data_IF_267306523782
#
_entry.id   IF_267306523782
#
_cell.length_a   1.000
_cell.length_b   1.000
_cell.length_c   1.000
_cell.angle_alpha   90.00
_cell.angle_beta   90.00
_cell.angle_gamma   90.00
#
_symmetry.space_group_name_H-M   'P 1'
#
loop_
_entity.id
_entity.type
_entity.pdbx_description
1 polymer ?
#
# COMPACT_ATOMS: atom_id res chain seq x y z
N UNK A 1 -9.04 -21.72 -11.69
CA UNK A 1 -8.77 -21.49 -10.49
C UNK A 1 -7.39 -21.85 -9.41
N UNK A 2 -6.70 -20.86 -9.19
CA UNK A 2 -4.88 -21.66 -8.73
C UNK A 2 -5.05 -20.45 -7.34
N UNK A 3 -5.04 -21.56 -6.20
CA UNK A 3 -5.10 -21.21 -5.19
C UNK A 3 -3.36 -21.39 -4.46
N UNK A 4 -2.71 -20.17 -4.59
CA UNK A 4 -1.34 -20.07 -3.59
C UNK A 4 -1.88 -19.93 -2.55
N UNK A 5 -1.52 -20.86 -1.52
CA UNK A 5 -1.36 -21.22 -0.37
C UNK A 5 0.00 -20.80 0.17
N UNK A 6 0.34 -20.33 0.68
CA UNK A 6 1.76 -19.88 1.63
C UNK A 6 1.17 -20.03 2.63
N UNK A 7 1.98 -21.21 2.88
CA UNK A 7 2.58 -21.80 4.29
C UNK A 7 3.48 -21.22 4.67
N UNK A 8 3.06 -20.63 4.88
CA UNK A 8 5.05 -20.19 6.13
C UNK A 8 4.36 -20.52 7.87
N UNK A 9 5.07 -21.79 8.01
CA UNK A 9 4.78 -22.05 9.65
C UNK A 9 5.08 -20.95 10.79
N UNK A 10 4.39 -20.79 11.43
CA UNK A 10 4.34 -19.50 12.41
C UNK A 10 4.09 -17.92 12.37
N UNK A 11 3.26 -17.69 10.83
CA UNK A 11 2.70 -16.35 10.65
C UNK A 11 1.15 -16.97 10.18
N UNK A 12 0.34 -16.17 9.95
CA UNK A 12 -1.12 -15.76 10.15
C UNK A 12 -1.23 -15.61 8.51
N UNK A 13 -2.11 -15.84 7.63
CA UNK A 13 -2.52 -16.00 6.28
C UNK A 13 -4.09 -15.74 6.20
N UNK A 14 -4.17 -14.92 5.23
CA UNK A 14 -5.37 -14.49 4.60
C UNK A 14 -5.70 -14.97 3.55
N UNK A 15 -6.82 -15.65 3.23
CA UNK A 15 -7.30 -16.59 1.78
C UNK A 15 -8.35 -14.90 1.33
N UNK A 16 -7.60 -14.98 0.02
CA UNK A 16 -8.49 -13.84 -1.08
C UNK A 16 -8.50 -14.74 -1.90
N UNK A 17 -9.90 -13.90 -2.92
CA UNK A 17 -10.59 -14.70 -4.30
C UNK A 17 -9.21 -14.26 -4.89
N UNK A 18 -8.48 -13.68 -5.80
CA UNK A 18 -7.46 -13.31 -6.53
C UNK A 18 -6.46 -12.63 -6.03
N UNK A 19 -5.72 -13.08 -6.06
CA UNK A 19 -4.28 -11.77 -5.82
C UNK A 19 -4.31 -10.33 -6.22
N UNK A 20 -5.23 -9.92 -7.29
CA UNK A 20 -5.83 -8.53 -7.67
C UNK A 20 -6.54 -8.22 -5.98
N UNK A 21 -7.49 -9.01 -5.62
CA UNK A 21 -8.07 -8.54 -4.30
C UNK A 21 -6.93 -8.87 -3.17
N UNK A 22 -6.28 -9.45 -3.15
CA UNK A 22 -4.94 -9.61 -1.73
C UNK A 22 -4.22 -8.40 -1.92
N UNK A 23 -4.20 -7.22 -2.99
CA UNK A 23 -3.27 -6.42 -3.54
C UNK A 23 -4.11 -5.09 -2.64
N UNK A 24 -5.63 -5.47 -3.40
CA UNK A 24 -6.43 -3.93 -3.06
C UNK A 24 -6.88 -4.18 -1.63
N UNK A 25 -7.30 -5.71 -1.01
CA UNK A 25 -7.31 -5.26 0.15
C UNK A 25 -6.63 -5.23 1.26
N UNK A 26 -5.51 -5.08 1.16
CA UNK A 26 -4.33 -5.09 2.38
C UNK A 26 -3.86 -3.79 2.05
N UNK A 27 -3.84 -2.96 0.65
CA UNK A 27 -3.24 -1.73 0.95
C UNK A 27 -3.96 -0.65 1.46
N UNK A 28 -5.47 -1.10 1.21
CA UNK A 28 -6.75 -0.05 1.38
C UNK A 28 -6.76 -0.63 2.73
N UNK A 29 -6.30 -1.37 3.75
CA UNK A 29 -6.79 -1.65 4.82
C UNK A 29 -5.78 -0.98 5.93
N UNK A 30 -4.06 -1.15 5.06
CA UNK A 30 -3.04 -0.04 5.73
C UNK A 30 -3.68 0.94 5.55
N UNK A 31 -3.92 1.96 4.54
CA UNK A 31 -4.03 3.23 4.36
C UNK A 31 -4.92 3.51 5.10
N UNK A 32 -6.15 3.19 5.45
CA UNK A 32 -6.87 3.40 6.48
C UNK A 32 -6.57 3.28 7.79
N UNK A 33 -5.54 2.86 7.94
CA UNK A 33 -5.35 3.33 9.73
C UNK A 33 -5.43 4.51 9.82
N UNK A 34 -4.27 5.36 9.34
CA UNK A 34 -4.06 6.81 9.46
C UNK A 34 -5.88 7.37 10.15
N UNK A 35 -6.26 6.92 9.46
CA UNK A 35 -8.12 7.68 9.78
C UNK A 35 -8.54 7.46 11.08
N UNK A 36 -8.02 5.76 11.51
CA UNK A 36 -8.52 5.69 12.49
C UNK A 36 -7.67 6.17 14.17
N UNK A 37 -6.42 6.51 13.50
CA UNK A 37 -5.39 7.17 14.68
C UNK A 37 -5.92 8.72 14.88
N UNK A 38 -6.62 9.50 13.29
CA UNK A 38 -6.84 10.75 13.69
C UNK A 38 -7.20 11.85 14.65
N UNK A 39 -6.86 12.53 15.31
CA UNK A 39 -7.57 13.79 16.12
C UNK A 39 -8.70 14.45 16.19
N UNK A 40 -9.53 13.91 14.47
CA UNK A 40 -10.70 14.66 14.01
C UNK A 40 -11.21 13.65 13.01
N UNK A 41 -12.60 14.03 12.71
CA UNK A 41 -13.10 13.36 11.56
C UNK A 41 -12.72 13.33 10.31
N UNK A 42 -11.27 14.31 10.11
CA UNK A 42 -10.59 14.01 8.62
C UNK A 42 -9.49 13.81 9.58
N UNK A 43 -8.31 12.76 8.80
CA UNK A 43 -7.06 12.90 9.02
C UNK A 43 -6.41 14.22 8.14
N UNK A 44 -5.28 14.96 9.00
CA UNK A 44 -4.69 15.85 8.47
C UNK A 44 -3.24 15.10 7.47
N UNK A 45 -3.03 16.01 7.26
CA UNK A 45 -1.91 15.76 6.28
C UNK A 45 -0.46 14.61 6.65
N UNK A 46 -0.38 15.14 7.80
CA UNK A 46 0.33 14.66 8.67
C UNK A 46 0.17 13.09 9.39
N UNK A 47 -1.08 13.00 9.36
CA UNK A 47 -1.61 12.06 10.27
C UNK A 47 -1.94 9.99 8.74
N UNK A 48 -1.93 10.69 8.10
CA UNK A 48 -2.12 9.79 6.67
C UNK A 48 -0.38 8.89 6.60
N UNK A 49 -0.47 7.60 6.24
CA UNK A 49 0.22 7.44 5.85
C UNK A 49 0.40 7.77 4.14
N UNK A 50 1.98 7.49 4.03
CA UNK A 50 2.78 7.59 3.26
C UNK A 50 3.29 5.98 2.39
N UNK A 51 2.84 6.34 0.89
CA UNK A 51 3.01 5.33 0.28
C UNK A 51 4.12 5.75 -0.79
N UNK A 52 5.37 4.84 -1.21
CA UNK A 52 6.04 5.04 -1.88
C UNK A 52 6.32 4.20 -2.89
N UNK A 53 5.53 3.88 -4.36
CA UNK A 53 5.22 3.24 -5.58
C UNK A 53 6.25 3.19 -6.54
N UNK A 54 6.49 2.24 -6.60
CA UNK A 54 7.05 1.69 -8.02
C UNK A 54 6.51 2.27 -9.47
N UNK A 55 7.03 3.11 -10.60
CA UNK A 55 6.05 3.03 -11.53
C UNK A 55 5.20 2.53 -12.71
N UNK A 56 5.91 1.09 -12.34
CA UNK A 56 5.61 0.11 -13.03
C UNK A 56 4.65 -1.35 -12.02
N UNK A 57 4.42 -1.29 -10.83
CA UNK A 57 3.64 -1.58 -10.14
C UNK A 57 2.56 -2.63 -10.71
N UNK A 58 2.11 -3.66 -10.47
CA UNK A 58 1.34 -4.01 -11.08
C UNK A 58 -0.39 -3.31 -10.51
N UNK A 59 -1.20 -3.52 -11.56
CA UNK A 59 -2.89 -2.70 -11.86
C UNK A 59 -3.17 -2.86 -10.29
N UNK A 60 -3.16 -4.12 -9.86
CA UNK A 60 -3.79 -4.24 -8.25
C UNK A 60 -3.25 -2.94 -6.92
N UNK A 61 -2.09 -2.92 -7.39
CA UNK A 61 -1.39 -2.09 -6.43
C UNK A 61 -1.86 -0.72 -6.59
N UNK A 62 -1.98 -0.15 -7.92
CA UNK A 62 -1.54 1.21 -7.81
C UNK A 62 -3.23 1.29 -7.69
N UNK A 63 -4.69 0.44 -8.05
CA UNK A 63 -6.09 0.52 -7.50
C UNK A 63 -5.98 0.92 -5.91
N UNK A 64 -5.15 -0.53 -5.53
CA UNK A 64 -5.31 -0.43 -3.59
C UNK A 64 -4.79 1.34 -3.07
N UNK A 65 -3.81 1.53 -3.59
CA UNK A 65 -3.00 2.66 -3.59
C UNK A 65 -4.35 3.71 -3.78
N UNK A 66 -5.21 3.66 -4.54
CA UNK A 66 -5.82 5.01 -5.27
C UNK A 66 -6.78 4.80 -4.10
N UNK A 67 -7.77 4.12 -3.61
CA UNK A 67 -9.07 3.41 -2.93
C UNK A 67 -8.19 3.88 -1.25
N UNK A 68 -6.64 3.53 -1.06
CA UNK A 68 -6.44 3.47 0.28
C UNK A 68 -6.65 5.17 1.03
N UNK A 69 -6.72 6.24 0.21
CA UNK A 69 -6.85 7.67 0.57
C UNK A 69 -5.15 7.71 1.50
N UNK A 70 -4.49 7.15 0.97
CA UNK A 70 -2.72 7.38 1.66
C UNK A 70 -2.35 8.82 0.56
N UNK A 71 -1.22 9.66 1.16
CA UNK A 71 -0.43 10.11 0.99
C UNK A 71 0.53 9.32 -0.64
N UNK A 72 0.75 9.57 -1.70
CA UNK A 72 1.61 8.46 -2.56
C UNK A 72 2.39 9.73 -3.48
N UNK A 73 3.33 8.72 -3.57
CA UNK A 73 4.56 9.19 -4.06
C UNK A 73 5.15 8.25 -5.18
N UNK A 74 5.14 8.49 -6.16
CA UNK A 74 5.86 7.48 -7.31
C UNK A 74 7.14 7.58 -7.98
N UNK A 75 8.48 6.49 -7.50
CA UNK A 75 9.42 6.75 -7.99
C UNK A 75 10.00 5.66 -9.44
N UNK A 76 11.03 6.31 -10.57
CA UNK A 76 11.14 5.81 -11.27
C UNK A 76 11.09 3.55 -10.92
N UNK A 77 10.86 3.27 -12.21
CA UNK A 77 10.76 1.84 -11.70
C UNK A 77 12.53 1.34 -11.73
N UNK A 78 12.92 0.99 -10.75
CA UNK A 78 14.02 0.21 -9.97
C UNK A 78 14.81 1.16 -10.17
N UNK A 79 14.76 2.14 -9.85
CA UNK A 79 15.42 3.71 -9.84
C UNK A 79 15.60 4.28 -8.19
N UNK A 80 16.29 3.54 -7.23
CA UNK A 80 16.42 3.80 -5.88
C UNK A 80 17.31 4.92 -5.30
N UNK A 81 17.93 5.50 -6.61
CA UNK A 81 18.17 7.27 -6.70
C UNK A 81 17.80 7.88 -6.69
N UNK A 82 16.26 7.72 -7.32
CA UNK A 82 14.86 8.40 -7.54
C UNK A 82 14.17 8.47 -5.86
N UNK A 83 13.92 7.00 -5.63
CA UNK A 83 13.62 6.77 -4.74
C UNK A 83 14.00 7.51 -2.93
N UNK A 84 15.29 7.07 -3.12
CA UNK A 84 16.23 8.04 -2.05
C UNK A 84 15.99 9.61 -1.86
N UNK A 85 15.74 10.39 -2.83
CA UNK A 85 15.98 11.70 -3.14
C UNK A 85 14.27 12.10 -2.83
N UNK A 86 13.09 10.92 -2.64
CA UNK A 86 12.16 11.61 -2.80
C UNK A 86 12.09 10.96 -0.98
N UNK A 87 12.74 10.37 -0.68
CA UNK A 87 12.46 9.96 0.96
C UNK A 87 13.04 11.08 1.80
N UNK A 88 14.45 11.58 1.39
CA UNK A 88 15.05 12.90 1.84
C UNK A 88 14.40 14.20 1.82
N UNK A 89 13.05 14.39 1.05
CA UNK A 89 12.34 15.01 0.83
C UNK A 89 10.96 15.06 1.13
N UNK A 90 10.54 14.16 2.14
CA UNK A 90 9.27 13.65 2.85
C UNK A 90 9.58 14.53 4.41
#
# INVERSE_FOLDING_TARGET
>A
MWIFSLECMDQDCLLCPTGFAANTAAIVAIGKVGSLLASGSKPLKHEKIAIFSDALNHASIVDGIRLSGANVYVYRHSDMTHLDLILNNY
#
